data_IF_052781543261
#
_entry.id   IF_052781543261
#
_cell.length_a   1.000
_cell.length_b   1.000
_cell.length_c   1.000
_cell.angle_alpha   90.00
_cell.angle_beta   90.00
_cell.angle_gamma   90.00
#
_symmetry.space_group_name_H-M   'P 1'
#
loop_
_entity.id
_entity.type
_entity.pdbx_description
1 polymer ?
#
# COMPACT_ATOMS: atom_id res chain seq x y z
N UNK A 1 9.64 -1.84 17.97
CA UNK A 1 10.70 -2.70 16.51
C UNK A 1 9.68 -3.35 16.09
N UNK A 2 8.92 -2.94 15.48
CA UNK A 2 7.41 -4.24 14.58
C UNK A 2 8.25 -5.40 14.31
N UNK A 3 8.98 -5.52 13.15
CA UNK A 3 9.82 -6.67 12.72
C UNK A 3 11.11 -6.59 13.56
N UNK A 4 11.61 -7.75 13.79
CA UNK A 4 12.86 -8.44 14.18
C UNK A 4 13.91 -8.39 12.96
N UNK A 5 13.61 -7.20 11.65
CA UNK A 5 14.65 -7.34 10.55
C UNK A 5 15.92 -7.49 10.78
N UNK A 6 16.43 -8.58 10.59
CA UNK A 6 18.05 -8.08 10.42
C UNK A 6 18.42 -7.63 9.23
N UNK A 7 19.03 -6.39 8.73
CA UNK A 7 19.63 -5.78 7.37
C UNK A 7 20.76 -6.72 7.17
N UNK A 8 21.67 -7.28 6.47
CA UNK A 8 22.17 -8.18 6.10
C UNK A 8 23.17 -7.48 4.99
N UNK A 9 24.50 -8.31 4.67
CA UNK A 9 25.47 -8.09 4.05
C UNK A 9 25.64 -9.27 2.95
N UNK A 10 26.57 -8.89 1.84
CA UNK A 10 26.97 -9.92 0.62
C UNK A 10 27.19 -11.38 1.42
N UNK A 11 28.30 -10.82 3.03
CA UNK A 11 28.83 -11.96 3.47
C UNK A 11 28.04 -12.87 4.12
N UNK A 12 26.96 -12.17 4.74
CA UNK A 12 26.03 -13.08 5.55
C UNK A 12 24.93 -13.94 4.65
N UNK A 13 25.31 -13.89 3.81
CA UNK A 13 23.94 -14.78 2.87
C UNK A 13 24.36 -14.62 1.53
N UNK A 14 25.78 -15.18 0.80
CA UNK A 14 25.76 -15.07 -0.47
C UNK A 14 24.65 -15.79 -1.50
N UNK A 15 24.83 -16.72 -1.00
CA UNK A 15 23.24 -17.42 -2.16
C UNK A 15 22.27 -16.66 -2.01
N UNK A 16 21.44 -16.12 -1.16
CA UNK A 16 20.43 -15.21 -1.22
C UNK A 16 20.54 -13.63 -2.14
N UNK A 17 22.12 -13.37 -1.44
CA UNK A 17 22.86 -11.85 -2.59
C UNK A 17 22.80 -12.25 -3.79
N UNK A 18 22.68 -13.32 -4.32
CA UNK A 18 22.95 -14.11 -6.22
C UNK A 18 21.71 -13.86 -6.57
N UNK A 19 20.45 -14.33 -5.72
CA UNK A 19 19.08 -14.36 -6.27
C UNK A 19 18.73 -12.97 -6.36
N UNK A 20 19.30 -12.08 -5.50
CA UNK A 20 18.73 -10.77 -5.88
C UNK A 20 19.43 -10.26 -6.66
N UNK A 21 20.75 -9.93 -6.68
CA UNK A 21 21.29 -9.38 -7.73
C UNK A 21 21.29 -10.09 -9.40
N UNK A 22 20.53 -11.34 -9.64
CA UNK A 22 20.21 -11.62 -10.94
C UNK A 22 18.91 -10.85 -11.31
N UNK A 23 17.91 -10.59 -10.07
CA UNK A 23 16.50 -9.92 -10.21
C UNK A 23 17.14 -8.79 -10.77
N UNK A 24 17.62 -8.16 -9.98
CA UNK A 24 18.32 -6.68 -10.28
C UNK A 24 19.07 -6.96 -11.74
N UNK A 25 19.91 -7.36 -12.04
CA UNK A 25 20.74 -7.08 -13.50
C UNK A 25 19.51 -7.57 -14.47
N UNK A 26 18.41 -8.51 -14.24
CA UNK A 26 17.39 -8.15 -15.41
C UNK A 26 16.51 -7.21 -15.57
N UNK A 27 15.73 -6.72 -13.97
CA UNK A 27 15.13 -5.56 -13.64
C UNK A 27 15.38 -3.99 -14.46
N UNK A 28 16.82 -4.18 -14.25
CA UNK A 28 17.74 -3.04 -14.45
C UNK A 28 17.40 -1.69 -13.30
N UNK A 29 17.16 -2.55 -12.33
CA UNK A 29 16.77 -1.37 -10.78
C UNK A 29 18.03 -1.56 -9.97
N UNK A 30 17.79 -0.36 -9.19
CA UNK A 30 19.20 -0.44 -8.21
C UNK A 30 18.99 -1.75 -6.97
N UNK A 31 20.41 -2.12 -6.45
CA UNK A 31 20.52 -3.48 -5.47
C UNK A 31 19.56 -2.66 -4.07
N UNK A 32 18.85 -2.95 -3.67
CA UNK A 32 17.50 -3.38 -2.32
C UNK A 32 18.70 -3.16 -1.18
N UNK A 33 18.32 -2.88 -0.17
CA UNK A 33 18.23 -3.60 1.34
C UNK A 33 18.32 -5.22 1.29
N UNK A 34 18.89 -5.87 1.57
CA UNK A 34 18.31 -6.89 1.99
C UNK A 34 17.73 -7.61 3.20
N UNK A 35 16.99 -7.90 3.98
CA UNK A 35 16.96 -8.40 5.54
C UNK A 35 16.27 -9.49 5.37
N UNK A 36 16.67 -10.18 6.84
CA UNK A 36 16.10 -11.62 7.02
C UNK A 36 15.47 -11.20 8.68
N UNK A 37 14.28 -11.69 8.71
CA UNK A 37 13.19 -12.06 9.25
C UNK A 37 13.72 -13.37 9.93
N UNK A 38 13.82 -13.68 11.81
CA UNK A 38 13.58 -14.59 12.19
C UNK A 38 12.10 -14.79 12.47
N UNK A 39 11.44 -15.83 11.58
CA UNK A 39 9.71 -16.26 11.51
C UNK A 39 9.63 -17.70 10.78
N UNK A 40 9.02 -18.08 11.62
CA UNK A 40 8.92 -19.75 10.72
C UNK A 40 7.77 -19.75 9.84
N UNK A 41 6.87 -18.53 9.42
CA UNK A 41 6.01 -18.33 8.84
C UNK A 41 6.52 -18.22 7.13
N UNK A 42 6.47 -18.81 5.72
CA UNK A 42 6.65 -18.12 4.97
C UNK A 42 6.18 -17.32 4.58
N UNK A 43 6.95 -16.17 3.90
CA UNK A 43 6.40 -14.89 3.96
C UNK A 43 8.21 -13.71 3.08
N UNK A 44 7.75 -13.25 1.88
CA UNK A 44 8.65 -11.80 1.78
C UNK A 44 7.69 -10.51 1.41
N UNK A 45 8.47 -9.20 1.66
CA UNK A 45 8.04 -8.23 1.36
C UNK A 45 8.97 -7.64 1.07
N UNK A 46 8.54 -6.67 0.12
CA UNK A 46 9.10 -5.14 -0.17
C UNK A 46 8.86 -3.96 0.53
N UNK A 47 9.38 -3.06 0.91
CA UNK A 47 9.13 -1.87 1.54
C UNK A 47 10.44 -0.74 1.18
N UNK A 48 9.75 0.54 0.81
CA UNK A 48 10.55 1.72 0.40
C UNK A 48 9.62 2.86 -0.54
N UNK A 49 10.04 4.05 -0.41
CA UNK A 49 9.50 5.05 -0.99
C UNK A 49 9.63 5.01 -2.57
N UNK A 50 10.83 4.74 -2.86
CA UNK A 50 11.38 4.91 -4.14
C UNK A 50 12.54 3.60 -4.23
N UNK A 51 12.34 2.94 -5.88
CA UNK A 51 13.48 1.84 -5.72
C UNK A 51 15.44 1.89 -5.51
N UNK A 52 15.41 3.25 -5.24
CA UNK A 52 16.89 3.39 -4.54
C UNK A 52 16.97 3.57 -3.06
N UNK A 53 15.41 3.30 -2.19
CA UNK A 53 16.08 3.23 -0.95
C UNK A 53 15.00 2.23 -0.51
N UNK A 54 14.92 1.12 -1.21
CA UNK A 54 14.35 -0.27 -1.51
C UNK A 54 15.24 -0.90 -0.47
N UNK A 55 14.09 -1.89 0.13
CA UNK A 55 14.56 -3.00 1.55
C UNK A 55 13.33 -4.20 1.09
N UNK A 56 13.88 -5.65 0.66
CA UNK A 56 13.07 -6.48 0.57
C UNK A 56 14.05 -7.23 2.31
N UNK A 57 12.70 -7.79 2.78
CA UNK A 57 12.55 -9.01 3.50
C UNK A 57 12.05 -10.07 3.41
N UNK A 58 13.24 -11.19 3.87
CA UNK A 58 12.56 -12.49 3.66
C UNK A 58 12.73 -13.28 5.15
N UNK A 59 11.72 -14.46 5.35
CA UNK A 59 11.54 -14.91 6.37
C UNK A 59 12.72 -16.03 6.58
N UNK A 60 12.95 -16.45 7.58
CA UNK A 60 13.58 -18.03 7.96
C UNK A 60 12.69 -19.10 6.82
N UNK A 61 11.60 -18.79 7.50
CA UNK A 61 10.45 -20.48 6.94
C UNK A 61 10.56 -19.93 5.24
N UNK A 62 10.56 -18.53 4.87
CA UNK A 62 10.58 -19.14 3.38
C UNK A 62 11.80 -19.42 3.07
N UNK A 63 13.03 -19.01 3.36
CA UNK A 63 14.28 -19.29 3.08
C UNK A 63 14.37 -20.79 2.63
N UNK A 64 13.98 -21.30 4.00
CA UNK A 64 13.82 -22.79 4.17
C UNK A 64 12.81 -23.52 3.36
N UNK A 65 12.39 -22.85 2.88
CA UNK A 65 10.67 -23.87 2.26
C UNK A 65 10.96 -23.89 0.67
N UNK A 66 11.52 -22.70 0.30
CA UNK A 66 11.38 -22.91 -1.61
C UNK A 66 13.27 -22.78 -2.10
N UNK A 67 12.56 -23.09 -2.84
CA UNK A 67 14.55 -23.47 -3.80
C UNK A 67 15.12 -22.11 -4.20
N UNK A 68 16.01 -22.09 -5.00
CA UNK A 68 16.23 -21.12 -5.54
C UNK A 68 15.41 -20.31 -6.91
N UNK A 69 15.12 -20.84 -7.99
CA UNK A 69 14.29 -20.60 -8.65
C UNK A 69 13.08 -19.92 -8.50
N UNK A 70 12.25 -20.73 -7.09
CA UNK A 70 11.16 -20.08 -6.12
C UNK A 70 11.31 -18.66 -5.84
N UNK A 71 12.29 -19.01 -5.15
CA UNK A 71 13.07 -17.36 -4.70
C UNK A 71 13.35 -16.55 -5.31
N UNK A 72 14.23 -16.85 -6.26
CA UNK A 72 13.66 -15.51 -7.67
C UNK A 72 12.79 -15.38 -8.42
N UNK A 73 11.86 -15.92 -8.52
CA UNK A 73 10.39 -15.86 -8.97
C UNK A 73 9.56 -14.52 -7.44
N UNK A 74 9.68 -15.22 -5.95
CA UNK A 74 9.25 -14.89 -5.31
C UNK A 74 10.02 -12.87 -5.19
N UNK A 75 11.41 -13.25 -5.60
CA UNK A 75 12.28 -11.51 -5.22
C UNK A 75 11.85 -10.94 -6.43
N UNK A 76 11.10 -11.77 -7.95
CA UNK A 76 11.16 -10.80 -9.09
C UNK A 76 9.71 -10.08 -8.70
N UNK A 77 8.88 -10.72 -7.90
CA UNK A 77 7.33 -9.99 -7.92
C UNK A 77 7.78 -8.80 -6.68
N UNK A 78 8.38 -9.41 -5.63
CA UNK A 78 8.46 -8.35 -4.82
C UNK A 78 8.94 -7.29 -5.08
N UNK A 79 10.16 -7.47 -6.04
CA UNK A 79 10.70 -6.07 -6.82
C UNK A 79 10.00 -5.80 -7.97
N UNK A 80 8.70 -6.08 -8.48
CA UNK A 80 8.21 -5.36 -9.37
C UNK A 80 7.02 -4.32 -8.81
N UNK A 81 7.11 -4.75 -7.29
CA UNK A 81 6.00 -3.32 -6.30
C UNK A 81 6.63 -3.00 -6.00
N UNK A 82 7.85 -3.12 -6.10
CA UNK A 82 9.17 -1.03 -6.11
C UNK A 82 8.95 -0.56 -6.89
N UNK A 83 9.62 -1.53 -7.86
CA UNK A 83 9.36 -0.82 -9.37
C UNK A 83 8.16 0.18 -9.86
N UNK A 84 7.06 -0.06 -9.45
CA UNK A 84 5.47 0.53 -9.59
C UNK A 84 5.23 1.37 -8.60
N UNK A 85 5.94 1.01 -7.44
CA UNK A 85 5.84 2.10 -6.30
C UNK A 85 4.19 1.71 -5.71
N UNK A 86 4.03 0.54 -5.69
CA UNK A 86 2.74 0.27 -5.43
C UNK A 86 1.92 0.37 -3.95
N UNK A 87 3.04 0.48 -2.72
CA UNK A 87 2.26 0.93 -1.27
C UNK A 87 2.51 2.14 -1.59
N UNK A 88 3.21 2.98 -2.06
CA UNK A 88 3.06 4.65 -2.38
C UNK A 88 1.45 5.17 -3.39
N UNK A 89 1.17 4.46 -4.22
CA UNK A 89 0.10 4.39 -4.91
C UNK A 89 -1.06 3.78 -4.12
N UNK A 90 -1.47 2.91 -3.11
CA UNK A 90 -2.59 2.47 -2.21
C UNK A 90 -2.57 3.65 -1.55
N UNK A 91 -1.35 3.91 -0.63
CA UNK A 91 -1.41 5.28 0.23
C UNK A 91 -2.28 6.43 0.13
N UNK A 92 -1.54 6.49 -1.34
CA UNK A 92 -2.30 8.02 -1.80
C UNK A 92 -3.56 7.49 -2.52
N UNK A 93 -4.16 6.69 -2.89
CA UNK A 93 -5.36 6.56 -3.53
C UNK A 93 -6.14 6.42 -2.06
N UNK A 94 -6.16 5.57 -0.72
CA UNK A 94 -6.43 5.55 0.77
C UNK A 94 -6.38 6.46 1.26
N UNK A 95 -5.82 7.58 1.20
CA UNK A 95 -5.63 8.79 1.34
C UNK A 95 -6.62 9.77 0.58
N UNK A 96 -6.57 9.97 -0.30
CA UNK A 96 -7.61 10.32 -1.25
C UNK A 96 -9.00 10.40 -1.10
N UNK A 97 -9.24 8.85 -1.30
CA UNK A 97 -10.32 8.35 -0.71
C UNK A 97 -10.94 8.56 0.39
N UNK A 98 -10.24 8.46 1.80
CA UNK A 98 -10.50 9.10 2.66
C UNK A 98 -11.27 10.58 2.85
N UNK A 99 -9.95 11.18 2.50
CA UNK A 99 -10.98 12.86 2.39
C UNK A 99 -12.53 12.65 1.76
N UNK A 100 -12.29 12.49 0.57
CA UNK A 100 -13.95 12.65 -0.07
C UNK A 100 -14.81 11.55 0.85
N UNK A 101 -14.61 10.99 1.66
CA UNK A 101 -15.29 10.07 2.57
C UNK A 101 -15.93 10.76 3.82
N UNK A 102 -14.81 11.71 4.39
CA UNK A 102 -15.36 12.49 5.25
C UNK A 102 -15.96 13.91 4.73
N UNK A 103 -15.34 14.31 3.69
CA UNK A 103 -16.28 15.37 2.95
C UNK A 103 -18.05 14.97 2.99
N UNK A 104 -17.85 14.08 2.19
CA UNK A 104 -19.35 13.14 2.01
C UNK A 104 -20.41 13.18 3.52
N UNK A 105 -19.57 12.08 4.40
CA UNK A 105 -20.12 12.18 5.90
C UNK A 105 -20.58 13.69 6.44
N UNK A 106 -19.77 14.50 6.71
CA UNK A 106 -19.64 16.03 7.04
C UNK A 106 -20.72 16.49 6.41
N UNK A 107 -21.38 16.64 5.23
CA UNK A 107 -21.87 17.07 4.09
C UNK A 107 -23.25 16.52 4.59
N UNK A 108 -23.85 15.21 4.61
CA UNK A 108 -24.64 14.39 5.05
C UNK A 108 -25.23 14.37 6.15
N UNK A 109 -24.14 14.93 7.51
CA UNK A 109 -24.82 15.31 8.73
C UNK A 109 -25.05 16.77 8.56
N UNK A 110 -24.33 18.08 7.85
CA UNK A 110 -25.23 18.83 7.72
C UNK A 110 -26.27 18.59 7.27
N UNK A 111 -26.72 18.58 6.26
CA UNK A 111 -28.00 18.37 5.67
C UNK A 111 -29.05 17.53 6.70
N UNK A 112 -28.75 16.16 7.04
CA UNK A 112 -30.02 15.86 8.47
C UNK A 112 -29.69 16.68 9.61
N UNK A 113 -28.81 16.93 9.97
CA UNK A 113 -28.75 17.60 11.43
C UNK A 113 -28.77 19.54 11.67
N UNK A 114 -28.38 19.96 10.21
CA UNK A 114 -28.53 21.47 10.44
C UNK A 114 -29.96 21.61 9.89
N UNK A 115 -30.73 21.15 9.58
CA UNK A 115 -32.17 21.67 9.45
C UNK A 115 -33.05 21.57 10.14
N UNK A 116 -32.68 21.71 11.49
CA UNK A 116 -33.34 21.83 12.57
C UNK A 116 -33.72 23.41 13.21
N UNK A 117 -34.28 24.39 12.86
CA UNK A 117 -34.88 25.45 12.96
C UNK A 117 -35.02 26.33 12.34
N UNK A 118 -36.21 26.58 11.63
CA UNK A 118 -37.10 27.35 11.01
C UNK A 118 -37.99 27.34 10.46
N UNK A 119 -39.56 26.77 9.79
CA UNK A 119 -39.96 26.40 9.42
C UNK A 119 -41.36 27.62 9.37
N UNK A 120 -40.47 28.22 8.38
CA UNK A 120 -41.16 29.44 8.44
C UNK A 120 -40.14 30.41 7.44
N UNK A 121 -40.89 30.21 6.30
CA UNK A 121 -40.49 31.14 4.84
C UNK A 121 -39.12 30.19 4.23
N UNK A 122 -39.52 29.30 3.25
CA UNK A 122 -38.37 29.70 2.30
C UNK A 122 -36.79 29.80 2.44
N UNK A 123 -36.02 28.36 2.86
CA UNK A 123 -34.77 28.20 2.92
C UNK A 123 -34.86 26.61 2.20
N UNK A 124 -34.80 26.94 0.77
CA UNK A 124 -35.03 25.85 0.33
C UNK A 124 -33.44 25.56 0.46
N UNK A 125 -32.84 24.19 1.35
CA UNK A 125 -31.59 23.70 1.12
C UNK A 125 -30.97 23.59 -0.24
N UNK A 126 -30.31 24.27 -0.91
CA UNK A 126 -30.12 24.48 -2.57
C UNK A 126 -30.03 22.65 -2.63
N UNK A 127 -30.81 22.00 -3.28
CA UNK A 127 -31.14 20.85 -3.92
C UNK A 127 -29.79 20.15 -4.36
N UNK A 128 -28.85 21.48 -4.75
CA UNK A 128 -27.72 21.08 -5.09
C UNK A 128 -26.45 20.89 -4.30
N UNK A 129 -26.83 21.02 -2.75
CA UNK A 129 -25.68 20.14 -1.97
C UNK A 129 -26.34 19.22 -1.25
N UNK A 130 -27.27 18.39 -1.53
CA UNK A 130 -27.83 16.85 -1.78
C UNK A 130 -27.31 15.68 -2.64
N UNK A 131 -27.48 16.50 -3.56
CA UNK A 131 -26.30 15.87 -4.93
C UNK A 131 -24.90 15.48 -5.00
N UNK A 132 -24.08 16.56 -4.54
CA UNK A 132 -22.96 16.24 -3.64
C UNK A 132 -22.26 15.35 -3.28
N UNK A 133 -22.90 14.30 -2.46
CA UNK A 133 -22.37 13.61 -1.28
C UNK A 133 -22.86 11.83 -2.43
N UNK A 134 -24.12 12.32 -3.15
CA UNK A 134 -24.63 11.18 -3.66
C UNK A 134 -23.76 10.61 -4.78
N UNK A 135 -22.94 11.63 -5.17
CA UNK A 135 -22.23 11.33 -6.39
C UNK A 135 -20.78 10.73 -5.91
N UNK A 136 -20.36 11.49 -4.34
CA UNK A 136 -19.34 11.71 -4.05
C UNK A 136 -19.01 10.28 -3.16
N UNK A 137 -19.83 9.33 -2.66
CA UNK A 137 -19.65 8.52 -1.80
C UNK A 137 -19.10 7.24 -2.83
N UNK A 138 -20.33 7.13 -3.73
CA UNK A 138 -19.66 6.01 -4.74
C UNK A 138 -18.27 5.81 -5.10
N UNK A 139 -17.99 7.01 -5.54
CA UNK A 139 -16.23 7.31 -5.84
C UNK A 139 -15.81 6.76 -4.92
N UNK A 140 -15.59 7.38 -3.53
CA UNK A 140 -14.83 7.37 -2.77
C UNK A 140 -15.35 6.08 -2.19
N UNK A 141 -15.92 4.95 -2.33
CA UNK A 141 -15.69 3.56 -2.09
C UNK A 141 -15.38 3.02 -3.10
N UNK A 142 -15.42 3.30 -4.50
CA UNK A 142 -14.43 2.69 -5.15
C UNK A 142 -12.86 2.66 -5.45
N UNK A 143 -12.32 4.00 -5.03
CA UNK A 143 -11.10 3.96 -4.53
C UNK A 143 -10.70 3.38 -3.60
N UNK A 144 -11.76 3.48 -2.35
CA UNK A 144 -10.92 3.00 -1.58
C UNK A 144 -10.90 1.47 -1.23
N UNK A 145 -11.64 0.29 -2.24
CA UNK A 145 -11.83 -0.39 -2.69
C UNK A 145 -10.74 -1.31 -3.11
N UNK A 146 -10.37 -0.41 -4.46
CA UNK A 146 -8.83 -0.47 -5.28
C UNK A 146 -7.73 -0.28 -4.55
N UNK A 147 -7.75 0.77 -3.43
CA UNK A 147 -6.59 0.88 -2.83
C UNK A 147 -6.33 -0.80 -1.84
N UNK A 148 -6.86 -1.05 -1.35
CA UNK A 148 -7.07 -2.04 -0.60
C UNK A 148 -7.20 -3.58 -1.47
N UNK A 149 -7.07 -3.57 -3.02
CA UNK A 149 -6.91 -4.89 -3.23
C UNK A 149 -5.77 -5.19 -4.44
#
# INVERSE_FOLDING_TARGET
KMTRAKVIRYEDNPSLFNVVNEVVIASGLPMPKVAIVNDPAPNAFATGRNPENALIAFTTGLLESMDRDELQGVTAHEMAHVANRDTLVSAVAATTAGIIALISDILMRMLWFGGGRNRSHQNQMPIFLAIIPLILAPIAATLLRSAIS
#
